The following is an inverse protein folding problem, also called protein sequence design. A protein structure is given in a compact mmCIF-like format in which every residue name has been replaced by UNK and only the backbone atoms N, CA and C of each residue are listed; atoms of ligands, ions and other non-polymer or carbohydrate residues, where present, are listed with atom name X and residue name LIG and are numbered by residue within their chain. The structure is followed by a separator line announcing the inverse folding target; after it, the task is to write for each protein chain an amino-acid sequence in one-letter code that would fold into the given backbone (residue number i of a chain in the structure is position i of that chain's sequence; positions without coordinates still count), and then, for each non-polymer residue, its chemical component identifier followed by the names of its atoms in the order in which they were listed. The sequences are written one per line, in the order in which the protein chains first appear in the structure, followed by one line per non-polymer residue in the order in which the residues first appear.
data_IF_236026040324
#
_entry.id   IF_236026040324
#
_cell.length_a   1.000
_cell.length_b   1.000
_cell.length_c   1.000
_cell.angle_alpha   90.00
_cell.angle_beta   90.00
_cell.angle_gamma   90.00
#
_symmetry.space_group_name_H-M   'P 1'
#
loop_
_entity.id
_entity.type
_entity.pdbx_description
1 polymer ?
#
# COMPACT_ATOMS: atom_id res chain seq x y z
N UNK A 1 -0.02 -17.24 19.23
CA UNK A 1 -0.42 -18.27 18.54
C UNK A 1 -1.62 -17.72 17.22
N UNK A 2 -2.74 -17.63 18.15
CA UNK A 2 -3.72 -16.94 17.02
C UNK A 2 -3.63 -15.60 16.78
N UNK A 3 -3.13 -14.56 17.38
CA UNK A 3 -2.83 -13.61 16.75
C UNK A 3 -1.80 -13.18 15.97
N UNK A 4 -0.71 -14.25 15.36
CA UNK A 4 -0.16 -14.37 14.34
C UNK A 4 0.01 -15.17 13.09
N UNK A 5 -1.14 -15.95 13.15
CA UNK A 5 -1.93 -16.53 12.35
C UNK A 5 -3.14 -15.46 11.22
N UNK A 6 -3.84 -15.03 12.12
CA UNK A 6 -4.61 -13.36 11.56
C UNK A 6 -3.67 -12.74 11.14
N UNK A 7 -2.65 -12.14 11.48
CA UNK A 7 -2.00 -11.33 10.65
C UNK A 7 -1.32 -11.39 9.46
N UNK A 8 -0.77 -13.13 9.61
CA UNK A 8 -0.18 -13.41 7.96
C UNK A 8 -1.58 -13.83 7.14
N UNK A 9 -2.86 -13.71 7.48
CA UNK A 9 -4.11 -13.97 6.76
C UNK A 9 -4.40 -12.65 6.12
N UNK A 10 -4.14 -11.41 7.29
CA UNK A 10 -4.50 -10.54 6.83
C UNK A 10 -3.18 -9.42 5.71
N UNK A 11 -2.41 -9.82 6.13
CA UNK A 11 -1.20 -9.60 5.43
C UNK A 11 -1.21 -9.85 3.77
N UNK A 12 -1.87 -11.41 3.70
CA UNK A 12 -2.06 -12.04 2.38
C UNK A 12 -2.96 -11.36 1.49
N UNK A 13 -4.36 -11.53 2.19
CA UNK A 13 -5.44 -10.62 1.85
C UNK A 13 -4.52 -8.75 1.17
N UNK A 14 -4.17 -8.56 2.03
CA UNK A 14 -3.62 -6.57 1.97
C UNK A 14 -3.36 -7.19 0.57
N UNK A 15 -2.40 -7.94 0.16
CA UNK A 15 -1.34 -8.19 -1.12
C UNK A 15 -2.41 -8.40 -2.62
N UNK A 16 -3.06 -9.27 -1.94
CA UNK A 16 -4.41 -9.80 -3.26
C UNK A 16 -4.93 -8.92 -3.36
N UNK A 17 -5.72 -8.12 -2.47
CA UNK A 17 -6.14 -6.63 -2.45
C UNK A 17 -6.04 -6.20 -3.36
N UNK A 18 -4.56 -5.47 -3.35
CA UNK A 18 -3.95 -4.12 -3.90
C UNK A 18 -3.34 -4.75 -5.34
N UNK A 19 -2.99 -6.05 -5.73
CA UNK A 19 -2.85 -6.75 -6.87
C UNK A 19 -4.63 -6.51 -7.87
N UNK A 20 -5.51 -6.39 -7.30
CA UNK A 20 -7.12 -6.58 -7.61
C UNK A 20 -7.07 -5.15 -7.89
N UNK A 21 -7.44 -4.55 -7.10
CA UNK A 21 -7.24 -2.73 -7.33
C UNK A 21 -6.01 -2.01 -8.41
N UNK A 22 -5.18 -2.29 -7.99
CA UNK A 22 -4.09 -1.87 -9.46
C UNK A 22 -4.62 -2.44 -11.08
N UNK A 23 -4.90 -3.35 -10.82
CA UNK A 23 -5.45 -4.53 -11.96
C UNK A 23 -6.82 -3.55 -12.43
N UNK A 24 -7.89 -3.84 -11.61
CA UNK A 24 -9.41 -3.54 -11.85
C UNK A 24 -9.63 -1.97 -12.04
N UNK A 25 -8.97 -1.27 -11.13
CA UNK A 25 -9.57 0.28 -10.78
C UNK A 25 -8.42 1.46 -11.55
N UNK A 26 -7.37 1.29 -12.50
CA UNK A 26 -6.72 1.64 -13.05
C UNK A 26 -5.54 2.75 -12.64
N UNK A 27 -5.78 2.64 -10.80
CA UNK A 27 -5.14 3.43 -10.21
C UNK A 27 -3.39 3.07 -10.09
N UNK A 28 -2.85 4.22 -9.54
CA UNK A 28 -1.50 4.00 -9.83
C UNK A 28 -0.93 2.81 -8.68
N UNK A 29 0.36 2.72 -8.48
CA UNK A 29 1.21 2.42 -7.49
C UNK A 29 0.80 2.62 -6.09
N UNK A 30 1.29 4.03 -5.75
CA UNK A 30 0.84 4.93 -4.68
C UNK A 30 -0.40 4.61 -4.23
N UNK A 31 -1.57 5.08 -5.16
CA UNK A 31 -2.77 5.60 -4.71
C UNK A 31 -3.13 3.72 -4.22
N UNK A 32 -2.90 2.90 -5.02
CA UNK A 32 -3.43 1.94 -4.71
C UNK A 32 -2.92 1.50 -3.22
N UNK A 33 -1.65 1.60 -2.91
CA UNK A 33 -1.09 1.38 -1.39
C UNK A 33 -1.89 1.81 -0.65
N UNK A 34 -1.92 3.05 -0.46
CA UNK A 34 -2.87 4.08 0.13
C UNK A 34 -4.68 3.68 0.45
N UNK A 35 -4.90 3.39 -0.75
CA UNK A 35 -6.45 3.01 -0.67
C UNK A 35 -6.50 1.65 0.11
N UNK A 36 -5.56 0.19 -0.48
CA UNK A 36 -5.93 -0.68 0.60
C UNK A 36 -5.62 -0.91 1.79
N UNK A 37 -4.81 0.46 1.99
CA UNK A 37 -4.25 -0.18 3.45
C UNK A 37 -4.99 1.02 4.33
N UNK A 38 -5.28 2.34 4.32
CA UNK A 38 -6.97 3.46 4.53
C UNK A 38 -7.73 2.37 5.19
N UNK A 39 -8.60 1.75 3.51
CA UNK A 39 -10.09 1.10 3.74
C UNK A 39 -9.74 -0.03 4.61
N UNK A 40 -8.62 -1.27 4.41
CA UNK A 40 -8.61 -2.19 5.08
C UNK A 40 -7.90 -2.60 5.84
N UNK A 41 -7.66 -1.20 6.64
CA UNK A 41 -7.62 -1.02 7.98
C UNK A 41 -8.25 -0.04 8.95
N UNK A 42 -9.24 0.45 8.55
CA UNK A 42 -10.14 1.31 8.74
C UNK A 42 -10.19 2.48 9.36
N UNK A 43 -8.92 3.56 8.57
CA UNK A 43 -8.15 4.60 8.32
C UNK A 43 -9.08 5.71 8.25
N UNK A 44 -8.69 6.88 8.42
CA UNK A 44 -9.73 8.18 8.87
C UNK A 44 -10.05 8.88 7.38
N UNK A 45 -9.12 8.32 6.37
CA UNK A 45 -9.09 8.96 5.18
C UNK A 45 -10.53 8.38 4.57
N UNK A 46 -11.33 9.30 3.69
CA UNK A 46 -12.22 9.08 2.80
C UNK A 46 -11.67 8.50 1.55
N UNK A 47 -12.32 7.17 1.04
CA UNK A 47 -12.04 6.27 -0.68
C UNK A 47 -11.75 7.63 -1.35
N UNK A 48 -11.59 8.89 -1.61
CA UNK A 48 -11.36 9.61 -2.74
C UNK A 48 -10.26 10.46 -2.72
N UNK A 49 -10.36 10.92 -1.16
CA UNK A 49 -8.91 11.60 -0.40
C UNK A 49 -7.72 10.61 -0.57
N UNK A 50 -8.04 9.41 -0.30
CA UNK A 50 -6.57 8.65 -0.13
C UNK A 50 -5.84 7.84 -1.51
N UNK A 51 -7.05 8.35 -2.67
CA UNK A 51 -6.75 8.04 -4.22
C UNK A 51 -5.80 9.45 -4.18
N UNK A 52 -6.70 10.56 -4.28
CA UNK A 52 -6.02 11.78 -4.01
C UNK A 52 -4.56 12.20 -3.80
N UNK A 53 -4.18 11.53 -2.42
CA UNK A 53 -3.41 12.15 -2.15
C UNK A 53 -1.86 10.61 -2.63
N UNK A 54 -2.02 10.00 -3.21
CA UNK A 54 -1.27 9.37 -3.97
C UNK A 54 -0.66 9.87 -5.16
N UNK A 55 -1.14 10.61 -6.01
CA UNK A 55 -1.64 11.06 -7.84
C UNK A 55 -0.74 11.12 -8.10
N UNK A 56 0.10 12.36 -7.13
CA UNK A 56 1.33 13.25 -7.44
C UNK A 56 2.29 12.31 -7.77
N UNK A 57 2.56 10.81 -6.67
CA UNK A 57 3.53 9.61 -6.45
C UNK A 57 3.85 8.75 -7.66
N UNK A 58 2.64 8.82 -8.80
CA UNK A 58 2.64 8.26 -10.15
C UNK A 58 3.76 8.29 -10.94
N UNK A 59 4.05 7.19 -11.53
CA UNK A 59 5.22 7.35 -11.98
C UNK A 59 6.43 7.58 -11.72
N UNK A 60 6.62 7.19 -10.44
CA UNK A 60 7.44 7.69 -9.60
C UNK A 60 8.01 9.18 -8.77
N UNK A 61 6.69 10.20 -8.76
CA UNK A 61 6.53 11.06 -9.41
C UNK A 61 6.70 12.01 -10.47
N UNK A 62 5.46 11.81 -11.08
CA UNK A 62 5.12 12.50 -12.51
C UNK A 62 5.77 11.96 -13.67
N UNK A 63 6.58 11.08 -13.44
CA UNK A 63 7.65 10.62 -14.42
C UNK A 63 9.46 11.23 -14.49
N UNK A 64 9.67 11.63 -13.37
CA UNK A 64 10.71 12.12 -13.07
C UNK A 64 11.88 10.96 -12.70
N UNK A 65 11.00 9.81 -12.38
CA UNK A 65 11.97 8.22 -11.78
C UNK A 65 12.26 8.55 -10.90
N UNK A 66 11.88 9.54 -10.03
CA UNK A 66 12.62 9.23 -8.75
C UNK A 66 12.06 7.96 -7.95
N UNK A 67 11.26 8.33 -6.18
CA UNK A 67 11.39 7.65 -5.24
C UNK A 67 9.59 6.49 -6.35
N UNK A 68 9.90 5.45 -5.94
CA UNK A 68 9.10 4.61 -6.27
C UNK A 68 7.35 4.70 -5.63
N UNK A 69 6.71 4.79 -6.48
CA UNK A 69 5.34 5.33 -5.62
C UNK A 69 4.81 4.70 -4.95
N UNK A 70 4.78 3.42 -4.95
CA UNK A 70 4.08 2.20 -4.02
C UNK A 70 5.19 2.20 -2.62
N UNK A 71 6.02 2.20 -2.72
CA UNK A 71 7.07 3.06 -1.12
C UNK A 71 6.45 3.99 -0.61
N UNK A 72 6.45 5.19 -1.20
CA UNK A 72 6.18 6.55 -0.85
C UNK A 72 4.52 6.26 -0.29
N UNK A 73 3.13 5.52 -0.99
CA UNK A 73 2.27 5.18 -0.55
C UNK A 73 2.06 4.38 0.76
N UNK A 74 3.06 3.82 0.82
CA UNK A 74 3.41 2.79 2.01
C UNK A 74 3.99 3.60 3.23
N UNK A 75 4.57 4.62 2.97
CA UNK A 75 5.23 5.66 3.99
C UNK A 75 4.18 6.44 4.59
N UNK A 76 2.94 7.18 3.70
CA UNK A 76 2.04 7.88 3.99
C UNK A 76 1.06 6.83 4.48
N UNK A 77 0.92 5.83 3.99
CA UNK A 77 0.27 4.65 4.93
C UNK A 77 0.69 4.56 6.64
N UNK A 78 1.80 4.21 6.85
CA UNK A 78 2.05 3.77 8.03
C UNK A 78 2.26 5.42 8.56
N UNK A 79 2.30 6.73 8.34
CA UNK A 79 1.94 7.72 8.71
C UNK A 79 0.71 7.88 9.44
N UNK A 80 -0.05 7.29 8.41
CA UNK A 80 -1.94 7.29 9.35
C UNK A 80 -2.17 6.40 10.37
N UNK A 81 -1.43 5.43 10.69
CA UNK A 81 -1.56 4.45 11.31
C UNK A 81 -0.47 4.53 12.81
N UNK A 82 0.66 4.96 12.72
CA UNK A 82 1.87 5.01 13.56
C UNK A 82 2.43 6.27 13.62
N UNK A 83 1.77 7.29 12.98
CA UNK A 83 2.67 8.67 12.76
C UNK A 83 2.79 9.10 13.99
N UNK A 84 3.60 10.01 14.45
CA UNK A 84 3.67 10.47 15.69
C UNK A 84 2.72 11.83 16.01
N UNK A 85 1.66 12.48 15.18
CA UNK A 85 0.57 13.26 14.93
C UNK A 85 -0.99 12.41 14.96
N UNK A 86 -0.48 11.22 15.17
CA UNK A 86 -1.92 10.88 14.98
C UNK A 86 -2.38 10.40 16.33
N UNK A 87 -3.71 10.08 16.97
CA UNK A 87 -4.11 9.96 18.27
C UNK A 87 -3.53 8.68 18.25
N UNK A 88 -2.22 8.44 19.61
CA UNK A 88 -1.97 7.34 20.36
C UNK A 88 -0.82 6.78 19.27
N UNK A 89 -0.32 7.91 18.38
CA UNK A 89 0.41 7.61 17.48
C UNK A 89 2.28 7.22 18.03
N UNK A 90 2.71 6.93 17.89
CA UNK A 90 4.47 6.68 18.52
C UNK A 90 5.11 7.73 18.63
N UNK A 91 6.11 7.90 19.28
CA UNK A 91 7.38 9.03 19.21
C UNK A 91 7.85 8.67 18.75
N UNK A 92 8.35 10.26 17.46
CA UNK A 92 8.84 10.64 16.51
C UNK A 92 9.87 9.65 16.10
N UNK A 93 11.03 9.21 16.95
CA UNK A 93 12.61 8.88 16.89
C UNK A 93 11.91 7.59 16.96
N UNK A 94 11.11 6.96 17.37
CA UNK A 94 10.34 5.50 17.23
C UNK A 94 9.51 5.23 16.10
N UNK A 95 8.95 6.09 15.36
CA UNK A 95 8.06 6.37 14.17
C UNK A 95 9.19 6.10 12.91
N UNK A 96 10.53 7.30 13.15
CA UNK A 96 11.47 7.24 12.29
C UNK A 96 12.38 5.68 11.98
N UNK A 97 12.40 4.91 12.83
CA UNK A 97 12.74 3.90 12.68
C UNK A 97 12.01 2.78 12.02
N UNK A 98 10.77 2.48 12.15
CA UNK A 98 9.62 2.14 11.12
C UNK A 98 9.31 2.59 10.46
N UNK A 99 9.84 3.78 10.01
CA UNK A 99 9.45 3.85 8.50
C UNK A 99 10.58 3.64 7.78
N UNK A 100 12.11 3.58 8.41
CA UNK A 100 13.14 3.32 7.98
C UNK A 100 13.26 2.37 7.42
N UNK A 101 12.65 0.98 8.49
CA UNK A 101 12.65 -0.43 8.89
C UNK A 101 11.74 -0.82 7.12
N UNK A 102 10.46 0.15 6.62
CA UNK A 102 9.91 0.17 5.70
C UNK A 102 10.54 -0.01 3.93
N UNK A 103 11.14 1.27 4.39
CA UNK A 103 12.17 1.40 2.71
C UNK A 103 13.48 0.71 2.87
N UNK A 104 14.01 -0.32 3.91
CA UNK A 104 15.03 -0.54 3.60
C UNK A 104 14.40 -2.73 3.71
N UNK A 105 13.35 -2.83 3.86
CA UNK A 105 12.54 -3.73 3.68
C UNK A 105 11.89 -3.44 2.23
N UNK A 106 11.49 -2.79 1.49
CA UNK A 106 11.27 -2.58 0.69
C UNK A 106 12.62 -3.05 -0.43
N UNK A 107 13.08 -2.04 0.07
CA UNK A 107 14.80 -2.25 -0.93
C UNK A 107 15.10 -3.89 -0.70
N UNK A 108 15.70 -4.11 0.24
CA UNK A 108 15.90 -5.76 0.37
C UNK A 108 14.98 -6.42 -0.74
N UNK A 109 13.77 -6.40 -0.69
CA UNK A 109 12.81 -7.36 -1.36
C UNK A 109 13.16 -6.97 -3.11
N UNK A 110 12.91 -5.53 -3.09
CA UNK A 110 13.59 -5.38 -5.24
C UNK A 110 14.49 -4.43 -5.14
N UNK A 111 15.59 -4.57 -4.74
CA UNK A 111 17.10 -4.24 -4.90
C UNK A 111 17.04 -2.26 -4.73
N UNK A 112 16.02 -1.86 -5.11
CA UNK A 112 15.47 0.01 -5.42
C UNK A 112 14.84 0.30 -4.59
N UNK A 113 14.79 2.02 -4.78
CA UNK A 113 13.56 2.80 -3.98
C UNK A 113 13.36 3.54 -5.28
N UNK A 114 14.23 4.18 -5.75
CA UNK A 114 14.36 4.78 -7.10
C UNK A 114 13.51 3.87 -8.16
N UNK A 115 12.20 4.47 -8.81
CA UNK A 115 10.81 4.50 -10.06
C UNK A 115 12.58 4.06 -11.47
N UNK A 116 12.81 5.21 -11.52
CA UNK A 116 14.16 4.56 -12.70
C UNK A 116 14.61 3.47 -12.45
N UNK A 117 15.40 3.38 -11.57
CA UNK A 117 16.31 1.88 -11.31
C UNK A 117 15.27 0.74 -11.28
N UNK A 118 14.35 0.70 -10.33
CA UNK A 118 13.51 -0.63 -10.99
C UNK A 118 12.80 -0.95 -12.51
N UNK A 119 12.03 0.02 -13.01
CA UNK A 119 11.62 0.40 -14.58
C UNK A 119 12.93 -0.33 -15.45
N UNK A 120 14.26 0.46 -15.44
CA UNK A 120 15.14 -0.32 -15.66
C UNK A 120 15.36 -1.94 -15.45
N UNK A 121 15.60 -2.11 -14.26
CA UNK A 121 15.35 -3.64 -14.11
C UNK A 121 14.65 -4.92 -14.51
N UNK A 122 13.15 -4.30 -14.85
CA UNK A 122 12.46 -4.52 -15.36
C UNK A 122 12.06 -4.89 -16.40
N UNK A 123 12.57 -4.15 -17.49
CA UNK A 123 12.71 -4.28 -18.72
C UNK A 123 14.03 -5.30 -18.92
N UNK A 124 14.66 -5.22 -18.19
CA UNK A 124 15.99 -6.03 -17.99
C UNK A 124 16.06 -7.82 -17.60
N UNK A 125 14.55 -7.71 -17.49
CA UNK A 125 13.43 -9.14 -17.21
C UNK A 125 14.50 -9.32 -15.66
N UNK A 126 14.86 -8.45 -15.26
CA UNK A 126 15.66 -9.10 -13.72
C UNK A 126 14.80 -8.15 -12.64
N UNK A 127 13.74 -7.57 -12.83
CA UNK A 127 13.48 -6.86 -11.69
C UNK A 127 11.27 -6.98 -11.53
N UNK A 128 10.84 -6.69 -10.55
CA UNK A 128 9.76 -6.62 -10.25
C UNK A 128 8.49 -5.69 -11.05
N UNK A 129 7.20 -6.00 -11.72
CA UNK A 129 6.08 -5.12 -12.25
C UNK A 129 5.99 -4.18 -10.81
N UNK A 130 5.19 -3.14 -11.88
CA UNK A 130 4.86 -2.34 -11.15
C UNK A 130 3.67 -2.64 -10.21
N UNK A 131 3.03 -4.16 -10.33
CA UNK A 131 1.98 -4.53 -9.80
C UNK A 131 2.67 -5.41 -8.66
N UNK A 132 3.62 -6.12 -8.78
CA UNK A 132 4.07 -6.44 -7.82
C UNK A 132 5.10 -6.12 -6.20
N UNK A 133 5.83 -4.45 -6.82
CA UNK A 133 6.19 -3.88 -6.24
C UNK A 133 4.73 -3.00 -5.40
N UNK A 134 3.64 -2.55 -5.67
CA UNK A 134 2.25 -2.12 -5.56
C UNK A 134 1.89 -3.35 -4.45
N UNK A 135 2.14 -4.83 -4.93
CA UNK A 135 1.52 -5.87 -3.65
C UNK A 135 2.10 -5.62 -2.38
N UNK A 136 4.27 -5.71 -3.15
CA UNK A 136 4.56 -6.25 -1.62
C UNK A 136 5.27 -4.57 -1.01
N UNK A 137 4.94 -3.52 -1.47
CA UNK A 137 4.20 -2.33 -0.54
C UNK A 137 3.71 -2.11 -0.06
N UNK A 138 2.53 -2.58 0.00
CA UNK A 138 1.07 -2.71 0.89
C UNK A 138 1.38 -3.96 2.18
N UNK A 139 2.13 -5.24 1.63
CA UNK A 139 2.38 -6.21 2.26
C UNK A 139 3.37 -6.05 3.40
N UNK A 140 4.25 -5.57 3.03
CA UNK A 140 5.11 -4.97 3.99
C UNK A 140 4.94 -3.76 4.91
N UNK A 141 3.89 -2.64 4.19
CA UNK A 141 3.56 -1.61 5.51
C UNK A 141 2.60 -2.84 6.22
N UNK A 142 1.59 -3.55 5.90
CA UNK A 142 0.31 -4.32 6.71
C UNK A 142 1.27 -4.87 7.71
N UNK A 143 2.31 -5.87 7.87
CA UNK A 143 3.34 -6.35 8.09
C UNK A 143 3.97 -5.40 9.63
N UNK A 144 4.14 -4.25 8.92
CA UNK A 144 4.99 -3.50 9.80
C UNK A 144 3.57 -2.36 10.98
N UNK A 145 2.36 -2.36 10.45
CA UNK A 145 1.22 -1.83 10.81
C UNK A 145 1.01 -3.15 12.39
N UNK A 146 0.87 -4.06 11.92
CA UNK A 146 0.36 -5.03 12.77
C UNK A 146 1.18 -5.79 13.69
N UNK A 147 2.57 -5.44 13.39
CA UNK A 147 3.79 -5.70 14.60
C UNK A 147 3.76 -4.45 15.47
N UNK A 148 3.13 -3.33 15.26
CA UNK A 148 3.21 -2.41 16.35
C UNK A 148 2.03 -2.20 17.01
N UNK A 149 0.83 -2.67 16.26
CA UNK A 149 -0.51 -2.18 16.06
C UNK A 149 -1.22 -3.42 16.01
N UNK A 150 -1.07 -5.11 16.93
CA UNK A 150 -1.86 -6.30 16.26
C UNK A 150 -2.99 -6.49 16.61
N UNK A 151 -3.73 -5.03 17.30
CA UNK A 151 -4.99 -5.20 17.65
C UNK A 151 -5.63 -4.83 16.51
N UNK A 152 -5.17 -4.41 15.61
CA UNK A 152 -5.57 -4.21 14.27
C UNK A 152 -6.12 -4.98 13.22
N UNK A 153 -5.24 -6.44 13.52
CA UNK A 153 -5.99 -7.65 13.08
C UNK A 153 -7.26 -7.71 12.97
N UNK A 154 -7.66 -7.80 14.35
CA UNK A 154 -8.76 -8.69 14.63
C UNK A 154 -10.48 -7.15 13.91
N UNK A 155 -9.67 -5.83 13.66
CA UNK A 155 -10.55 -4.82 13.14
C UNK A 155 -10.44 -4.29 11.91
N UNK A 156 -9.85 -5.51 11.10
CA UNK A 156 -9.46 -4.63 9.53
C UNK A 156 -10.83 -4.97 8.60
N UNK A 157 -11.35 -4.64 7.92
CA UNK A 157 -12.49 -4.64 6.73
C UNK A 157 -12.56 -6.04 6.27
N UNK A 158 -12.41 -7.15 6.37
CA UNK A 158 -11.96 -7.82 5.70
C UNK A 158 -12.91 -8.50 4.20
N UNK A 159 -14.36 -7.74 4.58
CA UNK A 159 -15.41 -7.94 3.59
C UNK A 159 -14.41 -7.16 2.18
N UNK A 160 -14.02 -6.17 2.35
CA UNK A 160 -13.41 -5.18 1.35
C UNK A 160 -11.64 -5.57 0.69
N UNK A 161 -11.31 -6.15 2.04
CA UNK A 161 -9.96 -7.12 1.53
C UNK A 161 -10.32 -8.35 0.71
N UNK A 162 -11.20 -9.05 0.75
CA UNK A 162 -11.47 -9.87 0.23
C UNK A 162 -12.38 -9.66 -1.14
N UNK A 163 -12.87 -8.66 -1.18
CA UNK A 163 -13.50 -8.34 -2.26
C UNK A 163 -12.71 -8.48 -3.69
N UNK A 164 -12.73 -9.08 -5.12
CA UNK A 164 -12.34 -9.06 -6.02
C UNK A 164 -13.61 -8.39 -7.12
N UNK A 165 -12.84 -7.67 -7.98
CA UNK A 165 -13.29 -6.78 -8.85
C UNK A 165 -13.04 -7.52 -10.19
N UNK A 166 -13.63 -7.37 -11.23
CA UNK A 166 -13.32 -7.50 -12.66
C UNK A 166 -13.25 -5.80 -13.25
N UNK A 167 -12.35 -5.87 -14.41
CA UNK A 167 -12.31 -4.24 -14.72
C UNK A 167 -13.56 -3.91 -14.99
N UNK A 168 -14.35 -5.15 -16.02
CA UNK A 168 -15.10 -5.25 -16.62
C UNK A 168 -16.62 -4.35 -15.68
N UNK A 169 -16.68 -4.54 -14.57
CA UNK A 169 -17.63 -4.43 -13.42
C UNK A 169 -17.28 -3.24 -13.43
N UNK A 170 -15.70 -2.76 -12.61
CA UNK A 170 -15.17 -1.09 -12.32
C UNK A 170 -15.53 -0.40 -13.68
N UNK A 171 -15.54 -0.79 -14.48
CA UNK A 171 -15.67 0.26 -15.85
C UNK A 171 -17.58 0.75 -15.84
N UNK A 172 -18.42 -0.58 -15.71
CA UNK A 172 -19.34 -0.20 -15.89
C UNK A 172 -20.19 0.95 -14.69
N UNK A 173 -19.17 0.78 -13.24
CA UNK A 173 -20.15 1.45 -12.35
C UNK A 173 -19.86 2.70 -12.65
N UNK A 174 -18.62 3.13 -13.29
CA UNK A 174 -17.87 4.72 -13.70
C UNK A 174 -18.76 5.27 -14.64
N UNK A 175 -19.21 4.31 -15.72
CA UNK A 175 -20.13 4.91 -16.84
C UNK A 175 -21.82 5.14 -16.19
N UNK A 176 -21.84 4.46 -14.74
CA UNK A 176 -23.53 4.78 -14.39
C UNK A 176 -23.00 6.10 -13.21
N UNK A 177 -22.11 6.50 -12.69
CA UNK A 177 -21.66 7.82 -11.69
C UNK A 177 -21.81 6.75 -10.61
N UNK A 178 -21.95 5.62 -10.14
CA UNK A 178 -21.74 4.91 -8.84
C UNK A 178 -20.75 4.32 -7.89
N UNK A 179 -19.56 5.56 -8.17
CA UNK A 179 -18.11 4.95 -7.64
C UNK A 179 -18.36 5.54 -6.17
#
# INVERSE_FOLDING_TARGET
MKNQENAARVVDLVGQRAANIFSARGYCCSETVIVVINQGFRGDLSPEMAVRLGSGFCHGMGGAGCTCGALAGAEVALSLFLGPRQPGGMKAKEFEKVAKEMHDRFRARFAATCCRVLLKRRKEKNGATCKELTVGGAEIAAELILAQRPELADKVDLDFLALRESKLGTMAKKLLGRE
#
